data_IF_490621017502
#
_entry.id   IF_490621017502
#
_cell.length_a   1.000
_cell.length_b   1.000
_cell.length_c   1.000
_cell.angle_alpha   90.00
_cell.angle_beta   90.00
_cell.angle_gamma   90.00
#
_symmetry.space_group_name_H-M   'P 1'
#
loop_
_entity.id
_entity.type
_entity.pdbx_description
1 polymer ?
#
# COMPACT_ATOMS: atom_id res chain seq x y z
N UNK A 1 -15.50 -36.12 -20.71
CA UNK A 1 -14.29 -35.04 -20.95
C UNK A 1 -14.76 -34.18 -21.64
N UNK A 2 -15.13 -33.05 -21.24
CA UNK A 2 -15.56 -32.07 -22.37
C UNK A 2 -14.33 -30.93 -22.48
N UNK A 3 -13.44 -30.69 -23.70
CA UNK A 3 -12.76 -29.83 -24.07
C UNK A 3 -13.26 -28.17 -24.00
N UNK A 4 -12.97 -27.75 -23.09
CA UNK A 4 -12.92 -26.35 -22.77
C UNK A 4 -12.35 -25.59 -24.07
N UNK A 5 -13.06 -25.58 -25.16
CA UNK A 5 -11.77 -24.58 -26.51
C UNK A 5 -11.95 -23.26 -25.26
N UNK A 6 -11.60 -22.70 -25.14
CA UNK A 6 -10.70 -21.21 -24.72
C UNK A 6 -10.85 -20.25 -25.80
N UNK A 7 -11.87 -19.51 -25.88
CA UNK A 7 -12.12 -18.39 -26.77
C UNK A 7 -10.70 -17.31 -26.98
N UNK A 8 -9.88 -17.72 -28.27
CA UNK A 8 -9.12 -16.99 -28.57
C UNK A 8 -9.54 -15.12 -28.32
N UNK A 9 -8.66 -14.26 -27.47
CA UNK A 9 -8.84 -12.90 -26.83
C UNK A 9 -9.03 -12.81 -28.99
N UNK A 10 -10.65 -12.19 -29.11
CA UNK A 10 -10.56 -11.18 -29.95
C UNK A 10 -9.53 -9.82 -30.42
N UNK A 11 -8.79 -9.46 -31.59
CA UNK A 11 -8.05 -8.56 -31.78
C UNK A 11 -7.91 -7.40 -31.50
N UNK A 12 -7.57 -6.93 -30.02
CA UNK A 12 -8.34 -5.63 -29.86
C UNK A 12 -7.57 -4.91 -30.48
N UNK A 13 -8.10 -3.45 -31.17
CA UNK A 13 -7.50 -2.58 -32.28
C UNK A 13 -6.54 -1.37 -31.00
N UNK A 14 -6.22 -1.67 -29.94
CA UNK A 14 -5.41 -1.26 -29.24
C UNK A 14 -3.68 -1.72 -28.94
N UNK A 15 -2.86 -1.21 -28.58
CA UNK A 15 -1.61 -1.75 -28.29
C UNK A 15 -1.87 -3.00 -26.80
N UNK A 16 -1.43 -4.00 -26.63
CA UNK A 16 -1.69 -4.81 -26.23
C UNK A 16 -1.68 -4.21 -24.57
N UNK A 17 -0.73 -3.40 -24.11
CA UNK A 17 -1.26 -2.31 -22.92
C UNK A 17 -2.48 -2.09 -22.36
N UNK A 18 -3.06 -0.71 -23.02
CA UNK A 18 -3.95 -0.31 -23.28
C UNK A 18 -5.32 -0.93 -23.40
N UNK A 19 -5.37 -2.32 -24.39
CA UNK A 19 -6.32 -3.01 -24.09
C UNK A 19 -6.06 -3.34 -23.00
N UNK A 20 -5.09 -4.13 -22.24
CA UNK A 20 -5.53 -4.90 -20.98
C UNK A 20 -6.04 -3.62 -19.54
N UNK A 21 -5.64 -2.57 -20.00
CA UNK A 21 -5.45 -1.31 -18.81
C UNK A 21 -7.75 -1.18 -19.11
N UNK A 22 -8.17 -1.26 -20.35
CA UNK A 22 -9.62 -0.80 -20.76
C UNK A 22 -10.28 -2.12 -20.55
N UNK A 23 -9.95 -3.38 -20.49
CA UNK A 23 -10.66 -4.43 -19.84
C UNK A 23 -10.30 -4.34 -18.39
N UNK A 24 -8.73 -4.15 -17.57
CA UNK A 24 -9.37 -4.25 -16.39
C UNK A 24 -10.46 -3.35 -15.59
N UNK A 25 -10.56 -1.89 -16.50
CA UNK A 25 -11.63 -1.00 -16.31
C UNK A 25 -12.92 -1.37 -15.87
N UNK A 26 -13.21 -2.62 -16.20
CA UNK A 26 -14.66 -2.74 -16.27
C UNK A 26 -14.51 -3.89 -14.84
N UNK A 27 -13.25 -4.39 -14.13
CA UNK A 27 -13.30 -5.12 -12.63
C UNK A 27 -13.37 -3.78 -11.93
N UNK A 28 -12.86 -2.73 -11.90
CA UNK A 28 -13.18 -1.16 -11.38
C UNK A 28 -14.64 -0.85 -11.31
N UNK A 29 -15.10 -0.94 -12.43
CA UNK A 29 -16.69 -0.61 -12.62
C UNK A 29 -16.97 -1.60 -11.66
N UNK A 30 -17.57 -2.57 -11.76
CA UNK A 30 -17.54 -3.80 -10.60
C UNK A 30 -17.47 -3.69 -9.34
N UNK A 31 -16.74 -3.60 -8.96
CA UNK A 31 -16.47 -2.73 -7.62
C UNK A 31 -17.04 -1.90 -7.00
N UNK A 32 -16.61 -0.64 -8.31
CA UNK A 32 -17.17 0.42 -7.48
C UNK A 32 -18.79 0.35 -7.42
N UNK A 33 -19.75 -0.23 -8.15
CA UNK A 33 -20.87 -0.76 -7.77
C UNK A 33 -21.08 -1.83 -7.05
N UNK A 34 -20.17 -2.67 -6.16
CA UNK A 34 -20.64 -3.07 -5.22
C UNK A 34 -20.25 -2.19 -4.00
N UNK A 35 -19.20 -1.36 -4.11
CA UNK A 35 -18.94 -0.90 -2.94
C UNK A 35 -19.95 0.65 -2.29
N UNK A 36 -20.42 0.80 -3.36
CA UNK A 36 -21.27 2.13 -3.55
C UNK A 36 -22.35 2.56 -2.43
N UNK A 37 -23.10 0.84 -1.83
CA UNK A 37 -23.79 0.81 -0.65
C UNK A 37 -22.80 1.37 0.82
N UNK A 38 -21.35 0.92 0.65
CA UNK A 38 -20.79 0.47 1.82
C UNK A 38 -19.96 2.18 2.07
N UNK A 39 -20.27 3.39 1.65
CA UNK A 39 -19.66 4.12 1.86
C UNK A 39 -19.43 4.90 3.41
N UNK A 40 -19.94 4.55 4.49
CA UNK A 40 -19.80 4.18 6.06
C UNK A 40 -18.78 3.45 5.76
N UNK A 41 -18.11 2.36 5.22
CA UNK A 41 -16.41 1.62 5.39
C UNK A 41 -15.77 2.48 5.08
N UNK A 42 -15.64 3.43 3.96
CA UNK A 42 -15.06 4.26 3.64
C UNK A 42 -15.21 5.62 4.34
N UNK A 43 -15.85 6.18 5.17
CA UNK A 43 -15.48 7.54 5.76
C UNK A 43 -15.09 6.84 7.09
N UNK A 44 -15.15 5.24 7.88
CA UNK A 44 -14.99 5.33 9.14
C UNK A 44 -13.10 5.15 9.03
N UNK A 45 -12.34 4.84 7.69
CA UNK A 45 -11.23 4.93 7.80
C UNK A 45 -10.17 6.31 7.65
N UNK A 46 -11.33 7.06 7.54
CA UNK A 46 -11.06 8.68 7.72
C UNK A 46 -10.06 8.79 9.70
N UNK A 47 -11.02 8.05 10.26
CA UNK A 47 -10.96 8.48 11.64
C UNK A 47 -9.58 8.15 12.52
N UNK A 48 -9.35 6.98 11.55
CA UNK A 48 -7.93 6.04 11.88
C UNK A 48 -6.49 7.28 11.90
N UNK A 49 -6.38 7.71 11.10
CA UNK A 49 -5.32 8.78 10.95
C UNK A 49 -5.48 9.52 11.74
N UNK A 50 -6.58 10.38 12.13
CA UNK A 50 -6.57 10.92 12.92
C UNK A 50 -6.83 10.96 14.66
N UNK A 51 -7.03 9.85 14.76
CA UNK A 51 -6.92 9.01 16.44
C UNK A 51 -5.61 8.82 16.31
N UNK A 52 -4.59 8.47 15.45
CA UNK A 52 -3.46 8.07 15.16
C UNK A 52 -2.55 9.67 15.90
N UNK A 53 -3.36 10.31 14.72
CA UNK A 53 -1.89 11.96 14.97
C UNK A 53 -2.60 12.42 15.89
N UNK A 54 -3.47 12.14 16.90
CA UNK A 54 -4.35 13.16 18.08
C UNK A 54 -3.44 12.09 18.97
N UNK A 55 -3.70 11.05 19.21
CA UNK A 55 -3.38 9.72 20.52
C UNK A 55 -1.63 9.87 20.56
N UNK A 56 -0.83 9.50 19.47
CA UNK A 56 0.64 9.45 19.19
C UNK A 56 1.15 11.00 19.24
N UNK A 57 0.55 11.83 17.80
CA UNK A 57 1.07 12.63 17.82
C UNK A 57 1.49 13.91 18.58
N UNK A 58 0.22 14.07 18.78
CA UNK A 58 0.19 14.75 20.14
C UNK A 58 0.00 14.49 21.56
N UNK A 59 -0.55 12.96 21.80
CA UNK A 59 -0.26 12.83 23.47
C UNK A 59 0.96 12.32 23.60
N UNK A 60 1.60 11.33 23.27
CA UNK A 60 3.31 10.89 23.12
C UNK A 60 4.21 12.22 22.93
N UNK A 61 3.94 13.11 21.89
CA UNK A 61 4.68 14.58 21.87
C UNK A 61 4.47 15.29 23.19
N UNK A 62 4.11 15.33 23.83
CA UNK A 62 4.08 16.18 25.14
C UNK A 62 5.12 15.41 26.12
N UNK A 63 5.30 14.90 26.03
CA UNK A 63 5.97 13.93 26.93
C UNK A 63 7.77 14.03 26.26
N UNK A 64 7.73 13.26 24.97
CA UNK A 64 8.88 13.24 24.24
C UNK A 64 9.25 14.81 23.68
N UNK A 65 8.83 15.49 23.49
CA UNK A 65 9.35 16.92 22.78
C UNK A 65 9.18 16.78 21.96
N UNK A 66 10.77 18.02 21.56
CA UNK A 66 11.35 17.40 20.00
C UNK A 66 12.31 16.67 19.58
N UNK A 67 12.35 16.22 18.48
CA UNK A 67 13.78 15.22 18.16
C UNK A 67 14.31 15.70 17.08
N UNK A 68 15.18 15.67 17.97
CA UNK A 68 16.70 15.39 16.34
C UNK A 68 16.55 14.78 14.93
N UNK A 69 16.49 15.32 14.03
CA UNK A 69 16.89 14.05 12.69
C UNK A 69 18.30 14.40 12.05
N UNK A 70 18.18 13.46 11.23
CA UNK A 70 19.63 13.26 10.83
C UNK A 70 19.73 14.76 9.84
N UNK A 71 20.95 15.23 10.25
CA UNK A 71 21.42 16.42 10.23
C UNK A 71 21.28 17.60 10.68
N UNK A 72 20.85 17.46 11.87
CA UNK A 72 20.80 18.01 12.69
C UNK A 72 19.35 18.57 13.24
N UNK A 73 18.46 18.66 12.11
CA UNK A 73 17.31 19.50 11.65
C UNK A 73 16.31 18.95 13.34
N UNK A 74 15.91 19.78 14.12
CA UNK A 74 15.05 19.80 15.58
C UNK A 74 13.46 20.09 15.00
N UNK A 75 13.19 18.71 15.54
CA UNK A 75 11.43 18.89 14.62
C UNK A 75 10.55 18.60 15.77
N UNK A 76 9.18 19.21 16.05
CA UNK A 76 8.08 18.44 17.09
C UNK A 76 7.90 17.22 16.68
N UNK A 77 7.84 16.19 17.69
CA UNK A 77 7.66 15.22 17.65
C UNK A 77 6.47 14.51 16.48
N UNK A 78 4.55 15.37 16.53
CA UNK A 78 4.06 14.87 15.61
C UNK A 78 4.71 15.22 14.07
N UNK A 79 5.33 15.99 14.01
CA UNK A 79 6.07 16.01 12.70
C UNK A 79 6.71 15.48 12.23
N UNK A 80 7.68 14.79 13.34
CA UNK A 80 8.76 13.59 12.71
C UNK A 80 7.45 12.24 12.21
N UNK A 81 6.55 12.01 13.67
CA UNK A 81 6.03 10.70 13.56
C UNK A 81 4.47 10.88 12.48
N UNK A 82 4.13 11.94 11.74
CA UNK A 82 3.00 11.94 11.00
C UNK A 82 3.25 11.21 9.87
N UNK A 83 4.19 11.57 8.88
CA UNK A 83 4.71 10.96 7.84
C UNK A 83 4.57 9.30 7.61
N UNK A 84 5.49 8.91 9.25
CA UNK A 84 5.91 7.76 9.32
C UNK A 84 4.15 7.14 9.46
N UNK A 85 3.32 7.40 9.95
CA UNK A 85 1.57 7.01 10.48
C UNK A 85 1.30 7.17 9.03
N UNK A 86 1.67 7.66 8.18
CA UNK A 86 0.84 7.84 7.02
C UNK A 86 1.17 7.07 5.98
N UNK A 87 2.57 6.60 6.42
CA UNK A 87 3.43 5.63 5.28
C UNK A 87 2.99 4.01 5.86
N UNK A 88 2.26 3.98 7.40
CA UNK A 88 1.93 2.69 8.23
C UNK A 88 0.45 2.52 7.41
N UNK A 89 -0.32 3.48 8.25
CA UNK A 89 -1.48 3.65 7.13
C UNK A 89 -1.78 2.95 5.64
N UNK A 90 -0.96 3.86 4.70
CA UNK A 90 -0.79 3.31 3.82
C UNK A 90 -0.62 1.51 3.13
N UNK A 91 0.47 1.25 4.18
CA UNK A 91 1.18 -0.05 4.19
C UNK A 91 -0.07 -0.89 4.15
N UNK A 92 -0.74 -0.69 5.56
CA UNK A 92 -1.64 -1.47 6.15
C UNK A 92 -3.22 -1.40 5.60
N UNK A 93 -3.46 -0.24 5.15
CA UNK A 93 -4.58 -0.53 3.88
C UNK A 93 -4.31 -1.16 2.92
N UNK A 94 -3.11 -0.88 2.08
CA UNK A 94 -2.96 -1.44 0.70
C UNK A 94 -3.12 -3.04 1.01
N UNK A 95 -2.05 -3.40 2.03
CA UNK A 95 -2.26 -5.14 2.35
C UNK A 95 -3.49 -5.49 2.27
N UNK A 96 -3.86 -5.06 3.79
CA UNK A 96 -5.15 -5.11 3.81
C UNK A 96 -6.42 -5.52 2.75
N UNK A 97 -6.73 -4.24 2.09
CA UNK A 97 -7.63 -4.29 0.82
C UNK A 97 -6.97 -6.04 0.01
N UNK A 98 -5.92 -6.21 -0.32
CA UNK A 98 -5.21 -6.84 -1.14
C UNK A 98 -5.53 -8.31 -0.22
N UNK A 99 -4.85 -8.65 0.84
CA UNK A 99 -5.53 -9.68 1.29
C UNK A 99 -6.76 -9.84 1.39
N UNK A 100 -7.33 -9.40 2.05
CA UNK A 100 -8.93 -9.52 2.10
C UNK A 100 -10.17 -9.74 1.18
N UNK A 101 -9.94 -8.73 -0.08
CA UNK A 101 -11.14 -8.78 -1.00
C UNK A 101 -10.51 -9.63 -1.80
N UNK A 102 -8.91 -10.17 -2.10
CA UNK A 102 -8.48 -11.18 -3.42
C UNK A 102 -8.72 -12.45 -2.79
N UNK A 103 -8.34 -12.59 -1.56
CA UNK A 103 -8.69 -13.78 -0.86
C UNK A 103 -10.13 -14.14 -0.89
N UNK A 104 -10.90 -13.60 -0.74
CA UNK A 104 -12.26 -13.62 -0.34
C UNK A 104 -12.86 -14.15 -1.83
N UNK A 105 -12.83 -13.14 -3.20
CA UNK A 105 -12.94 -13.51 -3.93
C UNK A 105 -12.46 -14.84 -4.85
N UNK A 106 -11.21 -15.42 -4.44
CA UNK A 106 -10.24 -16.27 -4.66
C UNK A 106 -10.83 -17.98 -4.44
N UNK A 107 -11.54 -17.77 -3.71
CA UNK A 107 -11.64 -18.83 -2.56
C UNK A 107 -13.13 -19.51 -2.22
N UNK A 108 -13.62 -18.80 -1.60
CA UNK A 108 -14.95 -18.51 -1.32
C UNK A 108 -15.90 -17.82 -2.05
N UNK A 109 -16.11 -16.77 -2.88
CA UNK A 109 -17.21 -16.23 -4.26
C UNK A 109 -16.94 -17.33 -5.17
N UNK A 110 -15.66 -17.25 -5.76
CA UNK A 110 -15.45 -18.06 -7.03
C UNK A 110 -15.40 -16.48 -8.13
N UNK A 111 -15.07 -15.73 -8.35
CA UNK A 111 -15.77 -14.48 -8.82
C UNK A 111 -14.75 -15.03 -9.85
N UNK A 112 -13.17 -14.49 -9.38
CA UNK A 112 -12.71 -15.17 -11.03
C UNK A 112 -12.92 -16.17 -11.93
N UNK A 113 -13.17 -17.38 -11.67
CA UNK A 113 -13.87 -18.18 -12.40
C UNK A 113 -14.85 -18.03 -13.30
N UNK A 114 -15.56 -17.10 -12.75
CA UNK A 114 -16.80 -16.43 -13.60
C UNK A 114 -15.88 -15.51 -14.63
N UNK A 115 -15.50 -14.63 -14.07
CA UNK A 115 -14.24 -13.86 -15.14
C UNK A 115 -13.70 -13.93 -16.18
N UNK A 116 -13.24 -15.38 -15.88
CA UNK A 116 -12.32 -16.19 -16.97
C UNK A 116 -13.11 -16.53 -18.08
N UNK A 117 -14.34 -16.85 -17.66
CA UNK A 117 -15.10 -17.12 -18.48
C UNK A 117 -15.85 -16.06 -19.69
N UNK A 118 -15.12 -14.84 -19.21
CA UNK A 118 -15.48 -13.52 -20.39
C UNK A 118 -13.97 -13.88 -21.00
N UNK A 119 -13.97 -12.43 -22.00
CA UNK A 119 -12.77 -12.66 -22.89
C UNK A 119 -11.53 -11.81 -21.73
N UNK A 120 -11.49 -11.64 -20.71
CA UNK A 120 -10.79 -11.18 -19.15
C UNK A 120 -9.95 -12.29 -19.27
N UNK A 121 -8.31 -11.97 -18.77
CA UNK A 121 -6.95 -12.59 -18.83
C UNK A 121 -6.87 -12.61 -17.10
N UNK A 122 -5.90 -13.30 -16.65
CA UNK A 122 -5.13 -13.49 -15.03
C UNK A 122 -4.63 -12.06 -15.37
N UNK A 123 -3.92 -11.19 -15.84
CA UNK A 123 -3.46 -9.95 -16.05
C UNK A 123 -4.49 -9.08 -15.76
N UNK A 124 -5.47 -9.09 -16.59
CA UNK A 124 -6.42 -8.40 -16.13
C UNK A 124 -7.30 -8.02 -15.06
N UNK A 125 -7.35 -9.32 -14.42
CA UNK A 125 -7.94 -9.38 -13.04
C UNK A 125 -6.74 -8.91 -11.94
N UNK A 126 -5.34 -9.21 -12.07
CA UNK A 126 -4.74 -8.52 -11.08
C UNK A 126 -4.35 -7.20 -11.86
N UNK A 127 -4.56 -6.50 -12.53
CA UNK A 127 -4.22 -5.06 -12.78
C UNK A 127 -6.03 -4.31 -12.59
N UNK A 128 -6.76 -5.05 -12.51
CA UNK A 128 -8.09 -4.70 -12.15
C UNK A 128 -8.36 -4.26 -10.59
N UNK A 129 -7.91 -5.37 -10.03
CA UNK A 129 -7.54 -5.23 -8.20
C UNK A 129 -6.71 -4.07 -7.55
N UNK A 130 -5.73 -4.56 -8.36
CA UNK A 130 -4.49 -3.65 -8.18
C UNK A 130 -5.39 -1.70 -8.41
N UNK A 131 -5.87 -1.79 -9.45
CA UNK A 131 -6.27 -0.21 -9.59
C UNK A 131 -7.65 -0.26 -8.26
N UNK A 132 -8.35 -0.90 -8.01
CA UNK A 132 -9.43 -0.59 -7.21
C UNK A 132 -8.59 -0.56 -5.82
N UNK A 133 -7.61 -1.18 -5.79
CA UNK A 133 -7.12 -0.97 -4.20
C UNK A 133 -6.14 0.08 -4.14
N UNK A 134 -5.56 0.79 -5.27
CA UNK A 134 -5.52 2.07 -5.63
C UNK A 134 -6.17 3.49 -5.53
N UNK A 135 -7.53 3.34 -5.71
CA UNK A 135 -8.94 4.23 -5.34
C UNK A 135 -8.61 4.28 -4.18
N UNK A 136 -8.97 3.12 -3.67
CA UNK A 136 -9.13 3.12 -2.19
C UNK A 136 -7.82 3.79 -1.33
N UNK A 137 -6.65 3.59 -1.48
CA UNK A 137 -5.74 4.22 -1.15
C UNK A 137 -5.59 5.31 -1.15
N UNK A 138 -5.93 5.89 -2.25
CA UNK A 138 -6.01 7.50 -2.75
C UNK A 138 -6.81 8.39 -1.89
N UNK A 139 -8.14 7.84 -1.70
CA UNK A 139 -8.98 8.33 -0.78
C UNK A 139 -8.49 8.25 0.41
N UNK A 140 -7.76 7.52 1.29
CA UNK A 140 -7.39 7.56 2.44
C UNK A 140 -6.28 8.52 2.40
N UNK A 141 -5.20 8.31 1.76
CA UNK A 141 -4.10 9.27 1.80
C UNK A 141 -4.60 10.67 1.83
N UNK A 142 -5.22 10.86 0.57
CA UNK A 142 -6.40 12.25 0.78
C UNK A 142 -6.63 12.62 2.21
N UNK A 143 -7.62 11.63 2.77
CA UNK A 143 -7.88 12.08 3.72
C UNK A 143 -6.65 12.26 5.15
N UNK A 144 -5.49 11.55 4.95
CA UNK A 144 -4.27 11.37 6.18
C UNK A 144 -4.00 12.60 5.91
N UNK A 145 -3.45 13.42 4.65
CA UNK A 145 -2.57 14.51 4.13
C UNK A 145 -3.81 15.92 4.28
N UNK A 146 -4.89 15.84 4.18
CA UNK A 146 -5.55 16.71 4.74
C UNK A 146 -5.46 17.04 5.90
N UNK A 147 -5.45 15.95 7.08
CA UNK A 147 -5.66 16.14 8.27
C UNK A 147 -4.38 16.34 8.73
N UNK A 148 -2.73 16.26 8.17
CA UNK A 148 -1.84 16.75 8.41
C UNK A 148 -1.67 18.12 7.89
N UNK A 149 -2.42 18.59 6.98
CA UNK A 149 -1.92 19.87 6.44
C UNK A 149 -3.02 20.80 7.79
N UNK A 150 -4.45 20.03 8.08
CA UNK A 150 -4.98 21.30 9.09
C UNK A 150 -4.39 21.64 10.48
N UNK A 151 -3.86 20.07 10.66
CA UNK A 151 -2.84 20.10 12.05
C UNK A 151 -1.73 21.14 11.73
N UNK A 152 -1.56 21.56 10.76
CA UNK A 152 -0.11 22.35 10.53
C UNK A 152 1.12 21.17 10.30
N UNK A 153 1.22 20.06 10.12
CA UNK A 153 2.26 19.05 10.17
C UNK A 153 2.94 19.06 8.92
N UNK A 154 2.86 19.54 7.85
CA UNK A 154 3.19 19.70 6.55
C UNK A 154 4.37 21.17 6.58
N UNK A 155 5.18 20.73 7.18
CA UNK A 155 6.50 22.44 6.80
C UNK A 155 6.75 22.65 5.83
N UNK A 156 6.93 21.57 4.84
CA UNK A 156 7.54 21.50 3.39
C UNK A 156 6.88 22.37 2.36
N UNK A 157 7.04 23.06 1.43
CA UNK A 157 6.45 23.04 0.00
C UNK A 157 6.92 21.60 -0.82
N UNK A 158 7.93 20.53 -0.64
CA UNK A 158 8.08 19.51 -1.41
C UNK A 158 6.64 18.73 -0.80
N UNK A 159 5.67 19.06 0.63
CA UNK A 159 4.32 18.23 0.73
C UNK A 159 3.95 17.76 -0.10
N UNK A 160 3.25 18.91 -1.34
CA UNK A 160 2.63 18.50 -2.81
C UNK A 160 2.98 17.24 -3.30
N UNK A 161 4.45 16.81 -3.14
CA UNK A 161 4.63 15.59 -4.16
C UNK A 161 4.70 14.09 -2.33
N UNK A 162 3.83 14.23 -1.26
CA UNK A 162 3.43 13.43 -0.74
C UNK A 162 2.72 12.62 -0.76
N UNK A 163 1.49 13.26 -1.62
CA UNK A 163 0.34 12.24 -2.26
C UNK A 163 0.48 11.26 -3.35
N UNK A 164 1.34 11.75 -4.68
CA UNK A 164 2.16 10.88 -5.30
C UNK A 164 2.93 10.18 -4.83
N UNK A 165 3.68 10.24 -3.98
CA UNK A 165 4.72 9.58 -3.29
C UNK A 165 4.17 8.64 -2.39
N UNK A 166 2.92 8.70 -1.31
CA UNK A 166 2.04 7.76 -0.81
C UNK A 166 1.16 7.17 -1.91
N UNK A 167 0.82 7.43 -3.35
CA UNK A 167 0.42 6.57 -4.05
C UNK A 167 1.44 5.48 -4.51
N UNK A 168 2.59 5.70 -5.16
CA UNK A 168 3.79 5.52 -5.24
C UNK A 168 4.29 3.77 -4.46
N UNK A 169 4.30 4.26 -3.08
CA UNK A 169 4.17 3.24 -1.70
C UNK A 169 2.92 2.46 -1.97
N UNK A 170 1.22 3.02 -1.75
CA UNK A 170 1.14 1.88 -2.09
C UNK A 170 0.68 1.01 -3.05
N UNK A 171 1.46 1.55 -4.13
CA UNK A 171 1.14 0.78 -5.28
C UNK A 171 2.16 -0.55 -4.78
N UNK A 172 3.60 -0.83 -4.46
CA UNK A 172 4.24 -1.61 -4.03
C UNK A 172 3.59 -2.24 -2.94
N UNK A 173 3.26 -1.59 -2.09
CA UNK A 173 2.46 -2.50 -0.62
C UNK A 173 1.28 -3.37 -1.63
N UNK A 174 0.25 -2.81 -2.26
CA UNK A 174 -1.03 -3.70 -2.81
C UNK A 174 0.38 -5.21 -3.78
N UNK A 175 0.65 -4.74 -4.57
CA UNK A 175 1.64 -6.02 -5.34
C UNK A 175 2.19 -6.68 -4.19
N UNK A 176 2.41 -6.19 -3.30
CA UNK A 176 2.85 -7.44 -2.47
C UNK A 176 2.00 -7.78 -1.58
N UNK A 177 0.44 -7.67 -1.06
CA UNK A 177 -0.85 -8.04 -0.52
C UNK A 177 -1.20 -9.12 -1.71
N UNK A 178 -1.00 -8.62 -2.75
CA UNK A 178 -1.42 -9.82 -4.30
C UNK A 178 -0.77 -10.70 -4.06
N UNK A 179 0.73 -10.95 -3.80
CA UNK A 179 1.14 -11.87 -4.20
C UNK A 179 1.23 -12.95 -2.71
N UNK A 180 1.07 -11.99 -1.26
CA UNK A 180 0.85 -13.10 -0.22
C UNK A 180 -0.71 -13.33 -0.37
N UNK A 181 -2.01 -12.83 -0.86
CA UNK A 181 -2.88 -13.30 -1.02
C UNK A 181 -2.77 -14.50 -1.49
N UNK A 182 -2.24 -15.05 -2.85
CA UNK A 182 -1.98 -16.33 -3.18
C UNK A 182 -1.32 -17.12 -2.82
N UNK A 183 -0.20 -17.38 -1.33
CA UNK A 183 0.27 -18.24 -0.62
C UNK A 183 -0.83 -18.99 0.55
N UNK A 184 -1.76 -17.83 0.89
CA UNK A 184 -2.74 -17.73 1.63
C UNK A 184 -3.40 -19.40 1.53
N UNK A 185 -4.08 -20.35 2.64
CA UNK A 185 -5.12 -21.13 1.75
C UNK A 185 -6.49 -20.91 3.08
N UNK A 186 -6.08 -20.79 4.15
CA UNK A 186 -7.13 -20.43 5.09
C UNK A 186 -7.23 -18.65 5.95
N UNK A 187 -8.65 -18.04 6.37
CA UNK A 187 -8.80 -17.65 6.95
C UNK A 187 -7.67 -17.28 8.25
N UNK A 188 -7.41 -18.50 8.99
CA UNK A 188 -6.07 -18.13 10.11
C UNK A 188 -4.74 -17.97 9.62
N UNK A 189 -4.11 -18.30 8.47
CA UNK A 189 -3.02 -17.72 7.66
C UNK A 189 -2.90 -16.52 7.53
N UNK A 190 -4.00 -15.62 8.07
CA UNK A 190 -3.67 -14.08 7.97
C UNK A 190 -3.14 -13.45 9.00
N UNK A 191 -2.82 -14.71 10.21
CA UNK A 191 -1.96 -13.47 11.62
C UNK A 191 -0.58 -14.26 11.13
N UNK A 192 -0.44 -14.34 9.97
CA UNK A 192 1.11 -14.62 9.41
C UNK A 192 1.63 -13.14 9.01
N UNK A 193 1.03 -12.62 8.12
CA UNK A 193 1.10 -11.14 7.59
C UNK A 193 1.03 -10.47 8.31
N UNK A 194 0.12 -10.41 8.95
CA UNK A 194 -0.14 -9.42 9.76
C UNK A 194 0.46 -9.25 11.01
N UNK A 195 0.86 -10.28 11.93
CA UNK A 195 1.37 -10.54 13.42
C UNK A 195 2.79 -10.87 13.03
N UNK A 196 3.46 -11.50 11.64
CA UNK A 196 4.71 -11.91 11.73
C UNK A 196 5.90 -10.79 10.90
N UNK A 197 5.08 -9.96 10.06
CA UNK A 197 5.79 -9.55 9.47
C UNK A 197 5.19 -7.49 9.16
N UNK A 198 4.32 -7.14 9.59
CA UNK A 198 3.70 -5.96 9.34
C UNK A 198 3.93 -5.21 10.45
N UNK A 199 3.59 -6.31 11.77
CA UNK A 199 3.42 -5.52 13.27
C UNK A 199 4.88 -4.47 13.60
N UNK A 200 5.91 -5.79 13.44
CA UNK A 200 7.38 -5.58 13.54
C UNK A 200 8.18 -4.77 12.55
N UNK A 201 7.92 -4.36 11.35
CA UNK A 201 7.67 -3.89 10.81
C UNK A 201 7.33 -2.39 10.81
N UNK A 202 6.00 -2.13 11.56
CA UNK A 202 5.57 -0.79 12.00
C UNK A 202 6.30 -0.30 13.42
N UNK A 203 6.92 -1.40 14.07
CA UNK A 203 7.30 -1.11 15.21
C UNK A 203 8.13 -0.43 15.35
N UNK A 204 9.43 -1.28 14.21
CA UNK A 204 10.84 -1.18 14.08
C UNK A 204 11.44 0.15 12.68
N UNK A 205 10.73 0.49 12.15
CA UNK A 205 10.50 1.35 10.59
C UNK A 205 11.25 2.71 10.67
N UNK A 206 11.83 3.30 12.47
CA UNK A 206 11.79 4.06 11.95
C UNK A 206 10.73 5.24 12.46
N UNK A 207 9.03 4.27 12.76
CA UNK A 207 8.19 4.96 12.68
C UNK A 207 7.78 5.86 13.98
N UNK A 208 8.41 5.73 15.45
CA UNK A 208 8.34 6.26 16.40
C UNK A 208 9.72 6.59 16.96
N UNK A 209 10.19 6.09 16.41
CA UNK A 209 11.85 6.82 16.89
C UNK A 209 13.12 7.08 15.71
N UNK A 210 13.92 7.91 15.46
CA UNK A 210 15.04 7.36 14.70
C UNK A 210 15.71 6.56 14.74
N UNK A 211 16.03 5.47 14.12
CA UNK A 211 16.42 4.34 13.89
C UNK A 211 18.33 4.42 13.98
N UNK A 212 19.13 5.94 14.40
CA UNK A 212 20.08 6.05 15.04
C UNK A 212 20.13 5.44 16.39
N UNK A 213 19.30 5.00 17.13
CA UNK A 213 19.32 4.77 18.49
C UNK A 213 19.29 3.23 18.75
N UNK A 214 19.02 2.51 17.88
CA UNK A 214 18.80 0.79 17.59
C UNK A 214 20.16 0.43 17.58
N UNK A 215 20.62 -0.80 18.15
CA UNK A 215 21.90 -1.87 17.38
C UNK A 215 22.28 -1.72 16.26
N UNK A 216 23.02 -1.30 15.60
CA UNK A 216 23.75 -1.72 13.87
C UNK A 216 23.11 -2.42 13.64
N UNK A 217 22.87 -4.00 13.73
CA UNK A 217 22.78 -4.94 13.28
C UNK A 217 20.99 -4.64 13.52
N UNK A 218 20.29 -4.41 13.96
CA UNK A 218 19.17 -3.71 13.75
C UNK A 218 18.54 -2.66 12.74
N UNK A 219 19.53 -1.78 12.44
CA UNK A 219 19.26 -0.77 11.42
C UNK A 219 19.38 -1.26 10.30
N UNK A 220 20.55 -2.45 10.04
CA UNK A 220 20.60 -2.71 8.81
C UNK A 220 19.55 -4.01 8.38
N UNK A 221 18.23 -4.25 9.44
CA UNK A 221 17.69 -5.14 9.46
C UNK A 221 16.49 -4.26 9.20
N UNK A 222 16.26 -3.28 9.82
CA UNK A 222 15.41 -2.20 9.91
C UNK A 222 15.19 -1.38 8.16
N UNK A 223 16.62 -0.94 7.63
CA UNK A 223 16.91 -0.84 6.21
C UNK A 223 16.49 -1.49 5.11
N UNK A 224 16.80 -2.98 5.40
CA UNK A 224 15.63 -4.07 4.51
C UNK A 224 14.19 -4.08 4.20
N UNK A 225 14.00 -3.25 5.34
CA UNK A 225 12.02 -3.20 4.90
C UNK A 225 11.70 -2.21 4.15
N UNK A 226 10.91 -2.62 3.61
CA UNK A 226 10.23 -1.78 2.28
C UNK A 226 9.33 -0.59 3.61
N UNK A 227 8.76 -0.58 4.44
CA UNK A 227 8.11 0.01 5.24
C UNK A 227 9.16 1.43 5.89
N UNK A 228 10.61 1.13 6.15
CA UNK A 228 11.32 2.15 6.44
C UNK A 228 11.66 3.18 5.03
N UNK A 229 11.95 2.74 3.96
CA UNK A 229 11.74 3.49 2.95
C UNK A 229 10.78 4.36 2.38
N UNK A 230 9.56 3.71 2.54
CA UNK A 230 8.38 4.79 2.52
C UNK A 230 8.07 5.70 3.59
N UNK A 231 8.87 5.35 4.79
CA UNK A 231 8.57 6.45 5.93
C UNK A 231 9.61 7.32 5.60
N UNK A 232 10.78 7.27 5.24
CA UNK A 232 12.09 7.83 4.95
C UNK A 232 11.74 9.22 3.63
N UNK A 233 11.04 7.90 2.80
CA UNK A 233 10.48 8.96 1.49
C UNK A 233 9.48 10.35 1.76
N UNK A 234 8.31 9.79 2.74
CA UNK A 234 7.39 10.53 2.74
C UNK A 234 7.94 11.51 4.23
N UNK A 235 8.68 11.10 4.81
CA UNK A 235 9.57 11.89 5.97
C UNK A 235 9.96 13.35 5.12
N UNK A 236 10.91 12.65 4.28
CA UNK A 236 12.01 13.58 3.50
C UNK A 236 11.08 14.81 2.98
N UNK A 237 9.94 14.19 2.50
CA UNK A 237 8.58 15.49 1.53
C UNK A 237 8.42 16.56 2.12
N UNK A 238 7.61 15.87 3.67
CA UNK A 238 6.91 16.56 4.62
C UNK A 238 7.58 17.68 5.05
N UNK A 239 9.08 17.16 5.68
CA UNK A 239 9.53 18.23 6.63
C UNK A 239 10.65 18.94 5.53
N UNK A 240 11.37 18.82 4.19
CA UNK A 240 11.46 19.27 3.17
C UNK A 240 12.92 19.06 3.82
N UNK A 241 13.52 18.12 4.24
CA UNK A 241 15.07 17.36 4.38
C UNK A 241 15.28 16.43 2.86
N UNK A 242 15.32 16.64 1.99
CA UNK A 242 15.36 16.50 0.79
C UNK A 242 16.91 16.19 0.38
N UNK A 243 17.26 14.81 0.95
CA UNK A 243 18.98 14.26 0.53
C UNK A 243 18.89 13.17 -0.48
N UNK A 244 19.95 13.14 -1.44
CA UNK A 244 19.94 12.01 -2.48
C UNK A 244 19.60 11.02 -2.77
N UNK A 245 19.35 10.36 -1.33
CA UNK A 245 19.51 9.33 -0.52
C UNK A 245 17.49 8.89 -1.42
N UNK A 246 17.46 9.89 -1.09
CA UNK A 246 15.65 10.01 -1.68
C UNK A 246 15.49 9.10 -2.98
N UNK A 247 16.28 8.74 -3.68
CA UNK A 247 16.46 7.89 -5.09
C UNK A 247 16.54 6.74 -4.37
N UNK A 248 17.37 6.31 -3.90
CA UNK A 248 17.48 5.19 -3.54
C UNK A 248 16.33 4.41 -2.72
N UNK A 249 15.74 5.13 -2.09
CA UNK A 249 14.25 5.00 -1.63
C UNK A 249 13.06 4.49 -2.22
N UNK A 250 13.27 5.58 -3.32
CA UNK A 250 12.41 5.34 -4.58
C UNK A 250 12.49 4.18 -5.34
N UNK A 251 13.98 3.88 -5.51
CA UNK A 251 14.38 2.56 -6.35
C UNK A 251 14.41 1.46 -6.25
N UNK A 252 14.34 0.98 -4.60
CA UNK A 252 13.94 0.02 -3.39
C UNK A 252 12.58 -0.21 -3.31
N UNK A 253 11.30 1.00 -3.70
CA UNK A 253 10.48 0.78 -3.31
C UNK A 253 9.97 0.15 -4.62
N UNK A 254 10.45 0.95 -5.74
CA UNK A 254 10.26 0.12 -7.31
C UNK A 254 10.50 -1.32 -7.56
N UNK A 255 11.79 -1.48 -7.02
CA UNK A 255 12.14 -3.02 -7.32
C UNK A 255 11.20 -3.86 -6.64
N UNK A 256 10.87 -3.42 -5.60
CA UNK A 256 10.28 -4.51 -4.38
C UNK A 256 9.08 -4.42 -4.93
N UNK A 257 8.41 -3.17 -5.60
CA UNK A 257 7.11 -3.68 -6.40
C UNK A 257 7.13 -4.36 -7.88
N UNK A 258 7.63 -4.07 -8.35
CA UNK A 258 8.38 -4.96 -9.55
C UNK A 258 8.11 -6.41 -9.54
N UNK A 259 9.25 -6.84 -8.46
CA UNK A 259 9.31 -8.15 -8.06
C UNK A 259 7.91 -8.89 -7.10
N UNK A 260 7.58 -7.76 -6.69
CA UNK A 260 6.13 -8.73 -5.74
C UNK A 260 5.23 -8.45 -7.04
N UNK A 261 4.77 -7.70 -8.00
CA UNK A 261 3.98 -7.82 -9.18
C UNK A 261 4.30 -8.91 -9.51
N UNK A 262 5.30 -9.34 -9.90
CA UNK A 262 5.65 -10.35 -11.31
C UNK A 262 5.46 -11.65 -10.76
N UNK A 263 6.25 -11.54 -9.25
CA UNK A 263 5.40 -12.65 -8.24
C UNK A 263 3.77 -13.20 -7.74
N UNK A 264 2.95 -11.88 -7.84
CA UNK A 264 1.69 -12.22 -8.04
C UNK A 264 1.02 -12.61 -9.05
N UNK A 265 1.31 -11.70 -10.30
CA UNK A 265 0.84 -12.27 -11.95
C UNK A 265 1.16 -13.65 -11.98
N UNK A 266 2.61 -14.30 -11.60
CA UNK A 266 2.59 -15.70 -12.12
C UNK A 266 1.95 -16.93 -11.16
N UNK A 267 1.74 -16.21 -9.88
CA UNK A 267 1.37 -17.54 -8.62
C UNK A 267 -0.52 -17.32 -9.04
N UNK A 268 -1.11 -15.80 -9.09
CA UNK A 268 -2.23 -16.05 -9.43
C UNK A 268 -2.02 -16.66 -10.67
N UNK A 269 -1.84 -16.64 -11.89
CA UNK A 269 -2.11 -17.77 -13.06
C UNK A 269 -1.90 -18.95 -12.39
N UNK A 270 -1.03 -19.49 -11.94
CA UNK A 270 -0.91 -20.81 -11.86
C UNK A 270 -2.35 -21.57 -10.47
N UNK A 271 -2.64 -20.75 -10.08
CA UNK A 271 -3.68 -20.77 -8.75
C UNK A 271 -5.50 -21.14 -10.19
N UNK A 272 -5.38 -19.63 -11.12
CA UNK A 272 -6.35 -19.72 -11.91
C UNK A 272 -6.16 -20.19 -12.99
N UNK A 273 -5.38 -21.20 -13.38
CA UNK A 273 -5.28 -21.58 -14.98
C UNK A 273 -4.54 -23.04 -14.39
N UNK A 274 -5.51 -24.11 -14.12
CA UNK A 274 -5.41 -25.21 -13.42
C UNK A 274 -5.90 -26.28 -14.74
#
# INVERSE_FOLDING_TARGET
>A
MAVIVRPTPSPTPYPAVIGSFLRARRMVQRNMLVYRHSWIVIFSGFFEPLFYLLGIGYGLGTFVGDITMAGGYVVPYAVFVAPALLAQSTMNGAISETIFNVFFKLNFEKIYDAVLATPLGVGDIALGELMWAMIRATIYAVAFIAVMLVMGLLISPWAVLALPATLFCSLAFCAAGLATTTYLRTVQDFDLPFGLVIMPMFLFSGTFFPISIYPEWLQFLVQLTPLYHAVELLRALTTGVVEPTILAHIGYLAAFGSVAMVLARRRLAAKLVK
#
